data_IF_812344534073
#
_entry.id   IF_812344534073
#
_cell.length_a   1.000
_cell.length_b   1.000
_cell.length_c   1.000
_cell.angle_alpha   90.00
_cell.angle_beta   90.00
_cell.angle_gamma   90.00
#
_symmetry.space_group_name_H-M   'P 1'
#
loop_
_entity.id
_entity.type
_entity.pdbx_description
1 polymer ?
#
# COMPACT_ATOMS: atom_id res chain seq x y z
N UNK A 1 -43.83 -35.49 37.34
CA UNK A 1 -43.32 -34.47 38.41
C UNK A 1 -42.89 -33.10 37.85
N UNK A 2 -43.29 -32.03 38.20
CA UNK A 2 -43.04 -31.16 37.82
C UNK A 2 -41.57 -30.47 38.56
N UNK A 3 -40.86 -30.22 38.12
CA UNK A 3 -39.36 -30.24 38.45
C UNK A 3 -39.39 -28.54 38.76
N UNK A 4 -39.27 -28.23 40.15
CA UNK A 4 -38.83 -26.54 40.52
C UNK A 4 -37.75 -26.07 40.22
N UNK A 5 -37.86 -25.12 38.69
CA UNK A 5 -37.14 -24.49 38.47
C UNK A 5 -36.43 -23.63 38.51
N UNK A 6 -36.45 -22.99 40.38
CA UNK A 6 -35.80 -21.39 40.50
C UNK A 6 -35.29 -21.60 42.08
N UNK A 7 -34.27 -21.01 41.89
CA UNK A 7 -33.14 -21.33 43.20
C UNK A 7 -33.17 -20.51 44.30
N UNK A 8 -34.14 -19.48 43.85
CA UNK A 8 -34.43 -18.49 44.81
C UNK A 8 -35.29 -18.75 45.89
N UNK A 9 -35.16 -18.05 47.18
CA UNK A 9 -35.82 -18.35 48.71
C UNK A 9 -37.19 -17.86 48.29
N UNK A 10 -37.87 -18.26 48.77
CA UNK A 10 -39.40 -18.11 48.64
C UNK A 10 -39.89 -16.71 48.75
N UNK A 11 -39.30 -16.02 49.92
CA UNK A 11 -39.50 -14.08 50.39
C UNK A 11 -38.82 -13.75 49.85
N UNK A 12 -37.88 -13.67 48.79
CA UNK A 12 -37.81 -12.70 47.54
C UNK A 12 -38.66 -12.79 46.54
N UNK A 13 -38.98 -14.23 46.13
CA UNK A 13 -40.23 -14.14 45.15
C UNK A 13 -41.30 -13.63 45.42
N UNK A 14 -41.99 -13.62 46.70
CA UNK A 14 -43.38 -13.23 46.87
C UNK A 14 -43.30 -11.56 47.17
N UNK A 15 -42.01 -11.09 47.37
CA UNK A 15 -41.40 -9.61 47.37
C UNK A 15 -41.80 -8.99 46.48
N UNK A 16 -40.94 -9.77 45.36
CA UNK A 16 -41.12 -9.09 43.89
C UNK A 16 -42.56 -9.20 43.00
N UNK A 17 -43.57 -10.11 43.79
CA UNK A 17 -44.77 -9.97 42.80
C UNK A 17 -45.51 -9.40 43.77
N UNK A 18 -45.50 -9.20 44.94
CA UNK A 18 -46.42 -7.82 45.60
C UNK A 18 -46.03 -6.78 45.25
N UNK A 19 -44.56 -6.07 44.74
CA UNK A 19 -43.92 -5.02 44.33
C UNK A 19 -44.67 -4.85 42.65
N UNK A 20 -44.63 -5.69 42.12
CA UNK A 20 -45.14 -5.62 40.55
C UNK A 20 -46.56 -5.70 40.41
N UNK A 21 -47.62 -6.49 41.42
CA UNK A 21 -48.89 -5.71 41.83
C UNK A 21 -49.45 -4.60 41.93
N UNK A 22 -48.86 -3.65 42.70
CA UNK A 22 -49.28 -2.37 43.30
C UNK A 22 -48.48 -1.49 42.34
N UNK A 23 -47.96 -1.68 41.39
CA UNK A 23 -47.27 -0.50 40.51
C UNK A 23 -46.38 0.41 40.96
N UNK A 24 -45.61 -0.06 42.15
CA UNK A 24 -44.95 0.86 42.83
C UNK A 24 -43.62 1.08 42.41
N UNK A 25 -43.57 0.56 41.05
CA UNK A 25 -41.80 0.16 40.87
C UNK A 25 -41.19 1.32 40.49
N UNK A 26 -40.02 1.70 41.40
CA UNK A 26 -39.55 2.74 41.25
C UNK A 26 -38.52 2.93 39.75
N UNK A 27 -37.70 3.77 39.91
CA UNK A 27 -36.62 4.14 38.44
C UNK A 27 -36.69 2.66 37.96
N UNK A 28 -36.34 2.84 36.78
CA UNK A 28 -35.60 1.47 36.11
C UNK A 28 -34.01 1.37 36.42
N UNK A 29 -33.52 2.34 36.87
CA UNK A 29 -32.55 2.15 38.00
C UNK A 29 -32.41 1.30 39.13
N UNK A 30 -33.07 1.31 39.86
CA UNK A 30 -33.28 0.30 40.97
C UNK A 30 -33.86 -0.65 40.81
N UNK A 31 -34.66 -1.15 39.63
CA UNK A 31 -35.34 -2.38 39.17
C UNK A 31 -34.20 -3.33 38.58
N UNK A 32 -33.06 -2.46 37.88
CA UNK A 32 -31.69 -3.63 37.60
C UNK A 32 -30.41 -3.52 38.16
N UNK A 33 -30.73 -2.52 39.50
CA UNK A 33 -29.66 -2.96 40.58
C UNK A 33 -28.63 -4.20 40.99
N UNK A 34 -28.91 -5.31 40.60
CA UNK A 34 -29.18 -6.49 40.78
C UNK A 34 -28.34 -7.23 39.26
N UNK A 35 -28.47 -6.60 38.01
CA UNK A 35 -27.98 -6.45 36.79
C UNK A 35 -27.09 -5.98 36.32
N UNK A 36 -26.77 -4.78 36.91
CA UNK A 36 -25.62 -4.31 36.64
C UNK A 36 -24.37 -4.83 37.65
N UNK A 37 -23.11 -5.11 37.32
CA UNK A 37 -22.33 -5.84 38.59
C UNK A 37 -21.78 -4.77 39.65
N UNK A 38 -20.94 -5.21 40.52
CA UNK A 38 -20.39 -4.43 41.78
C UNK A 38 -20.69 -2.96 41.60
N UNK A 39 -20.57 -1.96 42.68
CA UNK A 39 -20.49 -0.86 43.27
C UNK A 39 -18.88 -0.37 42.11
N UNK A 40 -18.30 -1.53 42.04
CA UNK A 40 -16.84 -1.49 41.61
C UNK A 40 -17.05 -0.42 39.96
N UNK A 41 -17.91 -1.39 39.82
CA UNK A 41 -18.43 -1.18 37.48
C UNK A 41 -18.91 0.23 37.67
N UNK A 42 -19.62 0.48 38.70
CA UNK A 42 -20.07 1.93 38.78
C UNK A 42 -18.87 3.09 38.85
N UNK A 43 -18.42 2.66 39.75
CA UNK A 43 -16.99 3.85 40.73
C UNK A 43 -16.10 3.93 38.87
N UNK A 44 -15.66 2.74 38.26
CA UNK A 44 -15.04 2.42 36.98
C UNK A 44 -15.68 3.51 35.47
N UNK A 45 -17.38 3.27 35.77
CA UNK A 45 -17.77 4.05 34.61
C UNK A 45 -17.69 5.63 34.79
N UNK A 46 -17.96 6.32 35.92
CA UNK A 46 -17.54 7.37 36.55
C UNK A 46 -16.43 8.10 36.41
N UNK A 47 -15.59 7.31 36.92
CA UNK A 47 -13.87 7.80 36.51
C UNK A 47 -13.55 7.66 34.94
N UNK A 48 -14.04 6.86 34.35
CA UNK A 48 -13.45 6.86 32.70
C UNK A 48 -14.41 7.84 32.35
N UNK A 49 -15.57 8.35 32.63
CA UNK A 49 -16.68 9.56 32.18
C UNK A 49 -15.60 10.95 32.75
N UNK A 50 -14.86 11.31 33.48
CA UNK A 50 -14.36 12.27 34.08
C UNK A 50 -13.07 12.37 33.68
N UNK A 51 -12.29 11.20 33.50
CA UNK A 51 -11.12 11.50 32.58
C UNK A 51 -11.23 11.83 30.86
N UNK A 52 -12.12 11.53 30.76
CA UNK A 52 -12.61 11.59 28.71
C UNK A 52 -13.43 13.16 28.82
N UNK A 53 -13.65 13.72 29.53
CA UNK A 53 -14.44 15.00 29.80
C UNK A 53 -12.88 15.75 30.44
N UNK A 54 -12.07 15.41 30.89
CA UNK A 54 -10.79 16.64 31.54
C UNK A 54 -9.97 16.45 30.27
N UNK A 55 -9.77 15.53 29.42
CA UNK A 55 -8.98 15.66 28.17
C UNK A 55 -9.60 16.30 27.13
N UNK A 56 -10.72 16.41 26.68
CA UNK A 56 -12.10 17.24 26.11
C UNK A 56 -11.74 18.36 26.59
N UNK A 57 -11.31 19.24 28.02
CA UNK A 57 -11.48 20.30 28.19
C UNK A 57 -9.89 20.77 28.31
N UNK A 58 -8.96 20.00 27.82
CA UNK A 58 -7.81 20.24 27.96
C UNK A 58 -7.17 20.91 25.95
N UNK A 59 -8.49 19.41 25.10
CA UNK A 59 -8.06 20.43 24.06
C UNK A 59 -8.32 21.35 23.62
N UNK A 60 -9.93 21.73 24.41
CA UNK A 60 -10.63 23.07 24.18
C UNK A 60 -9.78 24.33 24.45
N UNK A 61 -8.96 24.25 25.06
CA UNK A 61 -8.43 25.57 26.53
C UNK A 61 -6.96 25.92 25.87
N UNK A 62 -6.69 24.83 24.82
CA UNK A 62 -5.31 24.89 24.21
C UNK A 62 -5.52 25.75 22.85
N UNK A 63 -4.26 26.94 22.88
CA UNK A 63 -4.65 28.20 22.15
C UNK A 63 -4.35 27.24 20.71
N UNK A 64 -4.92 28.04 20.01
CA UNK A 64 -4.66 27.63 18.25
C UNK A 64 -3.57 28.71 18.11
N UNK A 65 -2.64 28.01 17.18
CA UNK A 65 -1.80 28.57 16.34
C UNK A 65 -2.44 28.60 14.74
N UNK A 66 -2.62 29.53 14.05
CA UNK A 66 -2.63 30.22 13.40
C UNK A 66 -1.10 30.27 12.66
N UNK A 67 -0.60 29.84 11.50
CA UNK A 67 0.12 29.86 10.42
C UNK A 67 -0.37 30.58 9.79
N UNK A 68 0.99 31.86 9.77
CA UNK A 68 1.00 33.08 8.75
C UNK A 68 1.76 32.64 7.58
N UNK A 69 0.81 32.74 6.27
CA UNK A 69 1.36 32.72 5.33
C UNK A 69 2.44 33.94 4.55
N UNK A 70 3.72 33.17 4.18
CA UNK A 70 4.77 34.37 4.08
C UNK A 70 4.13 35.37 2.99
N UNK A 71 4.21 36.20 2.45
CA UNK A 71 3.63 36.96 1.13
C UNK A 71 4.45 35.81 0.19
N UNK A 72 5.48 35.67 0.02
CA UNK A 72 6.57 34.69 -1.15
C UNK A 72 5.95 33.28 -1.43
N UNK A 73 5.06 33.19 -0.61
CA UNK A 73 4.21 31.54 -0.44
C UNK A 73 3.13 31.75 -1.41
N UNK A 74 2.81 32.80 -1.84
CA UNK A 74 1.52 33.31 -2.53
C UNK A 74 1.83 33.17 -4.07
N UNK A 75 3.14 33.89 -4.19
CA UNK A 75 3.87 34.38 -5.29
C UNK A 75 4.02 32.78 -6.01
N UNK A 76 4.88 32.09 -5.57
CA UNK A 76 4.93 30.73 -5.85
C UNK A 76 4.13 30.22 -5.69
N UNK A 77 2.86 29.71 -5.16
CA UNK A 77 1.94 28.98 -5.62
C UNK A 77 0.88 29.38 -6.58
N UNK A 78 0.92 30.87 -7.11
CA UNK A 78 0.28 31.26 -7.83
C UNK A 78 1.13 30.58 -9.45
N UNK A 79 2.54 30.36 -9.09
CA UNK A 79 3.36 29.95 -10.12
C UNK A 79 3.09 28.72 -10.74
N UNK A 80 3.38 27.96 -9.36
CA UNK A 80 3.03 26.27 -9.42
C UNK A 80 1.93 26.64 -10.29
N UNK A 81 0.74 26.74 -9.85
CA UNK A 81 -0.54 26.23 -10.59
C UNK A 81 -0.79 26.67 -12.34
N UNK A 82 0.10 27.68 -12.49
CA UNK A 82 0.14 28.23 -13.79
C UNK A 82 0.91 26.85 -14.49
N UNK A 83 1.82 26.99 -14.18
CA UNK A 83 2.87 25.65 -14.60
C UNK A 83 1.83 24.05 -14.67
N UNK A 84 1.50 23.84 -13.32
CA UNK A 84 0.78 22.68 -13.81
C UNK A 84 -0.85 22.68 -15.23
N UNK A 85 -1.14 23.80 -14.63
CA UNK A 85 -2.00 24.01 -16.25
C UNK A 85 -1.71 23.74 -17.78
N UNK A 86 -0.17 24.41 -17.84
CA UNK A 86 0.20 24.41 -19.03
C UNK A 86 0.48 22.21 -18.76
N UNK A 87 1.23 21.98 -18.15
CA UNK A 87 1.33 20.47 -18.10
C UNK A 87 0.31 19.37 -18.28
N UNK A 88 -1.02 19.93 -17.63
CA UNK A 88 -2.42 19.42 -18.30
C UNK A 88 -2.71 19.39 -19.72
N UNK A 89 -2.13 20.49 -19.91
CA UNK A 89 -2.27 20.60 -21.75
C UNK A 89 -1.57 19.89 -22.44
N UNK A 90 -0.28 20.14 -21.93
CA UNK A 90 0.75 19.25 -22.76
C UNK A 90 0.89 18.09 -22.91
N UNK A 91 0.50 17.29 -21.36
CA UNK A 91 0.40 15.93 -21.40
C UNK A 91 -0.31 15.32 -22.14
N UNK A 92 -1.28 15.11 -22.54
CA UNK A 92 -2.23 14.82 -23.74
C UNK A 92 -1.98 14.76 -24.77
N UNK A 93 -1.22 15.60 -25.62
CA UNK A 93 -0.92 16.03 -26.48
C UNK A 93 0.52 15.28 -27.09
N UNK A 94 1.35 15.29 -25.94
CA UNK A 94 2.25 14.17 -25.96
C UNK A 94 2.09 12.89 -26.48
N UNK A 95 0.95 12.29 -25.34
CA UNK A 95 0.27 11.12 -25.93
C UNK A 95 0.20 10.31 -26.92
N UNK A 96 -0.66 11.68 -27.62
CA UNK A 96 -1.45 11.53 -28.66
C UNK A 96 -0.16 11.48 -29.92
N UNK A 97 1.08 12.77 -29.85
CA UNK A 97 1.65 12.29 -30.30
C UNK A 97 2.67 11.26 -30.59
N UNK A 98 2.87 10.42 -29.40
CA UNK A 98 3.81 9.31 -28.83
C UNK A 98 2.86 8.29 -29.95
N UNK A 99 1.53 8.44 -29.60
CA UNK A 99 0.58 7.18 -30.17
C UNK A 99 0.57 7.19 -31.68
N UNK A 100 0.26 8.69 -32.32
CA UNK A 100 0.40 8.63 -33.72
C UNK A 100 2.04 8.52 -34.58
N UNK A 101 3.25 8.37 -33.36
CA UNK A 101 4.34 8.34 -34.00
C UNK A 101 5.29 9.45 -34.26
N UNK A 102 4.39 10.59 -34.25
CA UNK A 102 4.51 11.52 -34.85
C UNK A 102 6.37 12.67 -34.27
N UNK A 103 7.23 11.75 -34.99
CA UNK A 103 8.45 12.01 -34.06
C UNK A 103 9.04 13.64 -34.24
N UNK A 104 8.34 14.41 -34.82
CA UNK A 104 8.49 15.92 -35.28
C UNK A 104 8.51 16.59 -33.93
N UNK A 105 7.13 16.49 -33.59
CA UNK A 105 6.03 16.69 -32.71
C UNK A 105 6.46 16.30 -30.84
N UNK A 106 7.16 15.33 -31.05
CA UNK A 106 7.69 14.44 -29.86
C UNK A 106 9.25 14.95 -29.69
N UNK A 107 10.07 15.13 -30.61
CA UNK A 107 11.33 16.29 -30.32
C UNK A 107 10.89 17.70 -29.84
N UNK A 108 9.99 18.27 -30.78
CA UNK A 108 9.82 19.47 -29.68
C UNK A 108 8.83 19.61 -28.44
N UNK A 109 7.54 18.92 -27.96
CA UNK A 109 7.52 18.55 -26.64
C UNK A 109 8.56 18.17 -25.58
N UNK A 110 9.04 17.06 -25.71
CA UNK A 110 10.19 16.69 -24.68
C UNK A 110 10.98 17.57 -24.28
N UNK A 111 11.69 18.57 -24.59
CA UNK A 111 12.42 19.46 -24.31
C UNK A 111 11.88 20.67 -23.21
N UNK A 112 10.45 20.97 -23.53
CA UNK A 112 9.14 21.92 -23.32
C UNK A 112 8.54 21.31 -21.90
N UNK A 113 8.58 20.13 -22.05
CA UNK A 113 7.72 19.31 -20.85
C UNK A 113 8.71 18.64 -19.28
N UNK A 114 10.34 18.93 -20.26
CA UNK A 114 11.17 18.44 -19.20
C UNK A 114 11.55 19.96 -18.29
N UNK A 115 11.39 21.18 -18.58
CA UNK A 115 11.85 22.05 -18.12
C UNK A 115 10.20 23.02 -17.61
N UNK A 116 9.19 22.42 -17.77
CA UNK A 116 7.97 22.69 -17.31
C UNK A 116 8.00 21.66 -15.73
N UNK A 117 8.49 20.62 -15.57
CA UNK A 117 9.07 19.77 -14.42
C UNK A 117 9.88 20.03 -13.81
N UNK A 118 10.73 20.51 -14.56
CA UNK A 118 12.05 21.41 -13.53
C UNK A 118 11.55 22.13 -12.61
N UNK A 119 10.67 23.14 -13.57
CA UNK A 119 10.56 24.40 -13.03
C UNK A 119 9.38 24.49 -11.93
N UNK A 120 8.50 23.27 -11.77
CA UNK A 120 7.98 22.21 -11.10
C UNK A 120 8.31 22.19 -9.86
N UNK A 121 9.46 21.46 -9.83
CA UNK A 121 9.93 20.95 -9.01
C UNK A 121 10.58 21.71 -8.06
N UNK A 122 11.14 22.74 -8.74
CA UNK A 122 12.09 24.23 -8.17
C UNK A 122 11.54 24.88 -7.01
N UNK A 123 9.99 24.92 -7.76
CA UNK A 123 8.83 25.87 -6.96
C UNK A 123 8.53 25.35 -5.99
N UNK A 124 8.17 24.02 -5.77
CA UNK A 124 7.52 22.70 -4.72
C UNK A 124 9.05 23.00 -3.46
N UNK A 125 9.97 22.59 -4.00
CA UNK A 125 11.49 22.62 -2.97
C UNK A 125 11.19 24.06 -2.65
N UNK A 126 11.48 24.74 -3.36
CA UNK A 126 11.19 26.60 -2.22
C UNK A 126 9.79 26.57 -1.37
N UNK A 127 8.52 25.94 -1.62
CA UNK A 127 7.49 25.65 -0.58
C UNK A 127 7.29 25.10 0.28
N UNK A 128 8.12 24.15 0.64
CA UNK A 128 8.17 22.66 1.25
C UNK A 128 9.40 23.77 2.23
N UNK A 129 10.98 24.50 2.01
CA UNK A 129 11.29 24.84 2.94
C UNK A 129 12.76 23.44 3.53
N UNK A 130 12.86 22.83 2.46
CA UNK A 130 13.23 21.72 2.55
C UNK A 130 14.13 20.62 1.45
N UNK A 131 14.70 21.29 0.65
CA UNK A 131 15.47 20.27 -0.27
C UNK A 131 16.69 20.61 -0.95
N UNK A 132 17.69 20.33 -0.27
CA UNK A 132 19.07 20.87 -1.15
C UNK A 132 19.14 20.10 -2.59
N UNK A 133 19.70 20.79 -3.65
CA UNK A 133 19.78 20.38 -4.67
C UNK A 133 20.56 18.82 -4.85
N UNK A 134 19.46 17.80 -4.15
CA UNK A 134 20.24 16.69 -4.97
C UNK A 134 20.08 16.45 -6.72
N UNK A 135 20.32 16.85 -7.78
CA UNK A 135 20.55 16.18 -8.81
C UNK A 135 19.69 14.68 -8.73
N UNK A 136 18.91 14.28 -9.15
CA UNK A 136 18.53 12.65 -9.48
C UNK A 136 17.13 12.10 -8.73
N UNK A 137 16.19 11.53 -9.18
CA UNK A 137 14.99 11.30 -8.29
C UNK A 137 13.53 11.51 -7.73
N UNK A 138 13.28 12.60 -8.53
CA UNK A 138 12.03 12.94 -8.86
C UNK A 138 11.10 12.92 -10.38
N UNK A 139 11.47 11.79 -11.33
CA UNK A 139 11.34 11.73 -12.54
C UNK A 139 9.83 10.72 -12.14
N UNK A 140 9.61 10.24 -10.98
CA UNK A 140 8.78 8.80 -10.89
C UNK A 140 7.16 9.17 -10.46
N UNK A 141 6.76 9.49 -11.56
CA UNK A 141 5.25 8.55 -11.72
C UNK A 141 5.09 8.48 -13.30
N UNK A 142 6.04 8.27 -14.17
CA UNK A 142 5.80 7.75 -15.11
C UNK A 142 7.35 6.86 -15.46
N UNK A 143 8.40 6.65 -14.68
CA UNK A 143 9.40 6.44 -14.68
C UNK A 143 9.37 5.03 -13.57
N UNK A 144 8.53 4.98 -12.77
CA UNK A 144 8.55 4.00 -11.85
C UNK A 144 8.39 2.57 -12.95
N UNK A 145 7.63 2.26 -14.02
CA UNK A 145 7.96 1.37 -14.60
C UNK A 145 9.07 1.36 -15.19
N UNK A 146 9.52 2.34 -15.71
CA UNK A 146 10.73 2.27 -16.19
C UNK A 146 12.13 1.41 -15.40
N UNK A 147 12.16 1.60 -14.16
CA UNK A 147 13.21 1.33 -13.58
C UNK A 147 12.31 -0.10 -13.21
N UNK A 148 11.01 -0.37 -12.63
CA UNK A 148 10.84 -2.05 -12.47
C UNK A 148 10.84 -3.17 -13.79
N UNK A 149 10.66 -2.09 -15.11
CA UNK A 149 10.79 -3.01 -16.10
C UNK A 149 12.50 -3.29 -16.45
N UNK A 150 13.16 -2.62 -16.12
CA UNK A 150 14.60 -2.55 -16.35
C UNK A 150 14.98 -3.68 -14.97
N UNK A 151 14.40 -3.94 -14.05
CA UNK A 151 15.02 -4.69 -13.48
C UNK A 151 14.05 -5.98 -13.60
N UNK A 152 13.11 -6.29 -14.17
CA UNK A 152 12.74 -7.12 -15.05
C UNK A 152 13.33 -7.55 -16.34
N UNK A 153 14.06 -7.15 -16.62
CA UNK A 153 14.49 -7.53 -18.22
C UNK A 153 16.04 -7.75 -17.51
N UNK A 154 16.90 -7.27 -16.27
CA UNK A 154 17.66 -7.86 -15.90
C UNK A 154 17.87 -9.41 -14.90
N UNK A 155 16.24 -9.41 -14.58
CA UNK A 155 15.93 -10.61 -13.86
C UNK A 155 16.02 -11.82 -14.76
N UNK A 156 15.42 -11.49 -15.88
CA UNK A 156 14.78 -12.63 -17.18
C UNK A 156 16.63 -12.80 -17.48
N UNK A 157 17.55 -11.98 -17.93
CA UNK A 157 18.71 -12.30 -18.03
C UNK A 157 19.72 -13.57 -17.27
N UNK A 158 19.25 -12.88 -15.48
CA UNK A 158 20.28 -13.83 -14.52
C UNK A 158 19.26 -15.19 -14.97
N UNK A 159 18.01 -15.48 -15.19
CA UNK A 159 17.37 -16.50 -14.93
C UNK A 159 17.96 -17.54 -16.17
N UNK A 160 17.86 -16.52 -17.20
CA UNK A 160 18.01 -17.67 -18.71
C UNK A 160 19.62 -17.92 -18.40
N UNK A 161 20.69 -17.60 -17.82
CA UNK A 161 22.01 -17.57 -17.65
C UNK A 161 21.77 -18.77 -16.74
N UNK A 162 20.98 -18.55 -15.40
CA UNK A 162 20.83 -19.62 -13.95
C UNK A 162 20.25 -21.39 -15.00
N UNK A 163 19.02 -20.95 -15.54
CA UNK A 163 18.38 -21.75 -16.00
C UNK A 163 19.81 -22.46 -17.37
N UNK A 164 19.83 -21.76 -18.33
CA UNK A 164 20.66 -22.33 -18.85
C UNK A 164 22.08 -23.30 -18.81
N UNK A 165 22.83 -23.29 -17.47
CA UNK A 165 24.08 -23.49 -17.13
C UNK A 165 23.81 -24.44 -16.09
N UNK A 166 22.96 -24.31 -15.16
CA UNK A 166 22.85 -25.23 -13.86
C UNK A 166 21.88 -26.35 -14.26
N UNK A 167 20.90 -26.26 -14.92
CA UNK A 167 19.77 -27.36 -15.22
C UNK A 167 20.07 -28.40 -15.81
N UNK A 168 20.01 -29.62 -15.67
CA UNK A 168 20.13 -30.95 -16.11
C UNK A 168 19.49 -31.11 -17.39
N UNK A 169 19.84 -31.69 -18.38
CA UNK A 169 19.68 -31.91 -19.87
C UNK A 169 17.71 -32.40 -19.91
N UNK A 170 17.77 -33.61 -19.11
CA UNK A 170 16.79 -34.06 -18.57
C UNK A 170 15.10 -33.39 -18.40
N UNK A 171 15.79 -32.20 -17.50
CA UNK A 171 14.71 -31.45 -16.81
C UNK A 171 13.97 -30.66 -17.53
N UNK A 172 15.02 -30.17 -18.61
CA UNK A 172 15.04 -28.98 -19.93
C UNK A 172 14.19 -29.61 -20.94
N UNK A 173 14.57 -30.78 -21.44
CA UNK A 173 13.67 -31.86 -22.42
C UNK A 173 12.67 -32.01 -22.11
N UNK A 174 12.03 -31.51 -20.53
CA UNK A 174 10.85 -32.04 -19.82
C UNK A 174 10.28 -30.85 -20.02
N UNK A 175 10.50 -29.56 -19.61
CA UNK A 175 10.07 -28.54 -19.45
C UNK A 175 9.78 -27.66 -21.09
N UNK A 176 10.66 -28.08 -21.81
CA UNK A 176 10.41 -27.98 -23.43
C UNK A 176 9.28 -28.39 -23.99
N UNK A 177 8.75 -29.37 -23.75
CA UNK A 177 8.16 -30.07 -23.97
C UNK A 177 6.79 -29.55 -23.46
N UNK A 178 6.30 -28.77 -22.06
CA UNK A 178 5.79 -28.36 -21.36
C UNK A 178 4.69 -27.24 -22.12
N UNK A 179 3.46 -26.91 -21.74
CA UNK A 179 2.74 -25.82 -22.19
C UNK A 179 3.59 -24.49 -21.48
N UNK A 180 3.95 -24.81 -20.28
CA UNK A 180 4.99 -23.61 -19.81
C UNK A 180 5.94 -22.80 -20.75
N UNK A 181 6.55 -23.36 -21.10
CA UNK A 181 7.71 -23.23 -21.91
C UNK A 181 7.15 -22.18 -23.20
N UNK A 182 5.98 -21.96 -23.58
CA UNK A 182 5.45 -21.00 -24.46
C UNK A 182 5.62 -19.53 -24.17
N UNK A 183 4.99 -19.78 -22.08
CA UNK A 183 5.02 -18.34 -21.53
C UNK A 183 6.56 -17.94 -21.39
N UNK A 184 7.55 -18.86 -21.12
CA UNK A 184 8.92 -18.72 -20.66
C UNK A 184 9.28 -17.94 -22.01
N UNK A 185 9.37 -18.72 -23.39
CA UNK A 185 9.83 -18.00 -23.99
C UNK A 185 9.56 -16.30 -25.00
N UNK A 186 7.86 -16.43 -24.35
CA UNK A 186 7.02 -15.21 -24.93
C UNK A 186 8.05 -14.10 -24.20
N UNK A 187 7.60 -14.35 -23.04
CA UNK A 187 8.83 -13.20 -22.05
C UNK A 187 10.11 -12.89 -21.86
N UNK A 188 10.95 -13.94 -21.84
CA UNK A 188 12.24 -13.92 -22.48
C UNK A 188 13.12 -13.22 -23.42
N UNK A 189 11.90 -13.65 -24.57
CA UNK A 189 12.12 -12.61 -26.09
C UNK A 189 11.78 -11.46 -25.94
N UNK A 190 11.13 -10.64 -25.09
CA UNK A 190 10.65 -9.28 -24.90
C UNK A 190 9.96 -9.36 -23.61
N UNK A 191 10.80 -8.74 -22.69
CA UNK A 191 10.59 -9.09 -20.92
C UNK A 191 10.05 -7.26 -20.78
N UNK A 192 9.93 -6.74 -21.65
CA UNK A 192 9.25 -5.09 -21.67
C UNK A 192 8.08 -5.39 -22.32
N UNK A 193 7.85 -5.57 -23.00
CA UNK A 193 6.27 -6.27 -24.05
C UNK A 193 5.49 -7.09 -23.03
N UNK A 194 5.47 -7.67 -21.92
CA UNK A 194 5.16 -8.67 -21.38
C UNK A 194 3.91 -8.24 -20.15
N UNK A 195 2.87 -8.15 -20.39
CA UNK A 195 1.74 -7.63 -19.29
C UNK A 195 2.04 -8.39 -17.75
N UNK A 196 1.77 -7.77 -16.63
CA UNK A 196 1.97 -8.01 -15.50
C UNK A 196 1.49 -9.07 -14.84
N UNK A 197 0.40 -9.60 -15.67
CA UNK A 197 -0.20 -11.18 -15.86
C UNK A 197 0.84 -12.57 -16.18
N UNK A 198 1.29 -11.93 -17.27
CA UNK A 198 2.47 -12.46 -17.96
C UNK A 198 3.81 -12.79 -17.29
N UNK A 199 4.02 -11.54 -16.06
CA UNK A 199 5.39 -11.39 -15.55
C UNK A 199 5.02 -12.25 -14.66
N UNK A 200 3.91 -12.65 -13.62
CA UNK A 200 3.73 -13.06 -12.65
C UNK A 200 3.97 -14.65 -13.20
N UNK A 201 3.34 -15.38 -13.81
CA UNK A 201 3.36 -16.55 -14.26
C UNK A 201 4.90 -16.70 -14.30
N UNK A 202 5.26 -16.16 -15.66
CA UNK A 202 7.21 -16.29 -15.65
C UNK A 202 7.92 -16.59 -13.98
N UNK A 203 7.43 -15.49 -13.02
CA UNK A 203 8.18 -15.53 -11.99
C UNK A 203 7.61 -17.26 -11.12
N UNK A 204 6.54 -17.21 -11.65
CA UNK A 204 6.12 -18.83 -10.93
C UNK A 204 7.06 -20.03 -11.55
N UNK A 205 7.03 -19.88 -12.69
CA UNK A 205 7.72 -20.74 -14.00
C UNK A 205 8.82 -21.14 -13.31
N UNK A 206 9.73 -19.69 -13.09
CA UNK A 206 11.52 -19.74 -12.79
C UNK A 206 10.78 -20.40 -11.48
N UNK A 207 10.47 -19.99 -10.41
CA UNK A 207 10.75 -20.43 -9.04
C UNK A 207 10.60 -22.36 -8.74
N UNK A 208 9.75 -22.80 -10.05
CA UNK A 208 9.48 -24.02 -9.84
C UNK A 208 10.72 -24.81 -10.43
N UNK A 209 11.12 -24.27 -11.93
CA UNK A 209 12.48 -24.92 -12.34
C UNK A 209 13.61 -24.63 -11.36
N UNK A 210 13.55 -23.68 -10.11
CA UNK A 210 15.04 -23.36 -9.43
C UNK A 210 14.35 -24.14 -8.28
N UNK A 211 13.52 -24.90 -7.83
CA UNK A 211 13.08 -26.08 -7.31
C UNK A 211 13.70 -27.33 -7.53
N UNK A 212 13.62 -27.41 -9.02
CA UNK A 212 14.18 -28.96 -9.53
C UNK A 212 16.02 -28.64 -9.76
N UNK A 213 16.61 -27.63 -9.28
CA UNK A 213 17.83 -27.47 -9.05
C UNK A 213 18.61 -28.55 -8.17
N UNK A 214 19.76 -28.46 -8.14
CA UNK A 214 20.54 -29.20 -6.86
C UNK A 214 20.85 -28.13 -5.99
N UNK A 215 20.82 -28.90 -4.43
CA UNK A 215 21.08 -27.83 -3.41
C UNK A 215 22.14 -27.04 -3.68
N UNK A 216 23.62 -27.35 -4.11
CA UNK A 216 24.45 -26.56 -4.08
C UNK A 216 24.95 -25.38 -5.21
N UNK A 217 23.81 -25.57 -6.20
CA UNK A 217 23.63 -24.79 -7.16
C UNK A 217 22.73 -23.37 -6.93
N UNK A 218 22.05 -24.06 -5.69
CA UNK A 218 21.11 -22.79 -5.60
C UNK A 218 21.87 -21.86 -4.23
N UNK A 219 22.46 -22.42 -3.36
CA UNK A 219 23.51 -21.97 -2.21
C UNK A 219 24.43 -20.97 -2.99
N UNK A 220 25.31 -21.37 -4.23
CA UNK A 220 25.94 -20.82 -4.98
C UNK A 220 25.48 -19.66 -5.36
N UNK A 221 24.22 -19.17 -6.52
CA UNK A 221 23.40 -18.54 -6.68
C UNK A 221 22.90 -17.60 -5.16
N UNK A 222 22.73 -18.01 -4.17
CA UNK A 222 21.99 -17.21 -3.11
C UNK A 222 23.51 -16.19 -2.46
N UNK A 223 24.63 -16.69 -2.93
CA UNK A 223 25.63 -15.70 -2.86
C UNK A 223 26.35 -14.89 -3.71
N UNK A 224 25.08 -14.67 -4.85
CA UNK A 224 25.75 -14.10 -6.01
C UNK A 224 25.01 -12.96 -5.59
N UNK A 225 25.69 -11.54 -5.90
CA UNK A 225 24.88 -9.93 -5.82
C UNK A 225 24.05 -10.31 -6.79
N UNK A 226 23.49 -11.14 -7.94
CA UNK A 226 22.22 -11.17 -8.40
C UNK A 226 21.32 -11.72 -7.88
N UNK A 227 21.32 -12.09 -6.70
CA UNK A 227 20.13 -13.03 -5.85
C UNK A 227 19.26 -11.90 -5.63
N UNK A 228 20.10 -10.49 -5.50
CA UNK A 228 19.66 -9.39 -4.63
C UNK A 228 18.31 -8.97 -5.84
N UNK A 229 18.72 -8.74 -6.55
CA UNK A 229 17.76 -8.99 -7.91
C UNK A 229 16.93 -9.91 -8.03
N UNK A 230 16.88 -10.92 -7.82
CA UNK A 230 15.96 -12.06 -8.14
C UNK A 230 14.82 -12.05 -6.97
N UNK A 231 15.62 -11.28 -5.36
CA UNK A 231 14.43 -11.33 -4.47
C UNK A 231 13.44 -10.08 -5.09
N UNK A 232 13.84 -9.58 -5.16
CA UNK A 232 12.92 -7.78 -5.04
C UNK A 232 12.17 -8.30 -6.30
N UNK A 233 12.63 -8.85 -7.27
CA UNK A 233 11.15 -9.18 -8.44
C UNK A 233 10.54 -10.49 -8.01
N UNK A 234 10.93 -11.67 -7.11
CA UNK A 234 10.10 -12.18 -6.75
C UNK A 234 9.08 -11.57 -5.26
N UNK A 235 9.92 -11.06 -4.41
CA UNK A 235 9.02 -10.26 -3.89
C UNK A 235 7.31 -9.40 -4.32
N UNK A 236 7.99 -8.79 -5.13
CA UNK A 236 7.19 -7.86 -6.41
C UNK A 236 5.58 -8.53 -6.79
N UNK A 237 6.15 -9.87 -7.33
CA UNK A 237 5.57 -10.64 -8.10
C UNK A 237 4.82 -12.10 -7.54
N UNK A 238 4.94 -12.38 -6.38
CA UNK A 238 4.57 -13.63 -5.61
C UNK A 238 2.94 -12.93 -5.06
#
# INVERSE_FOLDING_TARGET
>A
MWAKRSTKPLQQIYGHIDRLAKKETGSLLDRYADRFGHSLDREIIVLRKKEHDSKVSEIRDAPVVELLEDEDSGDLQSQLTAIETELRTLKPEYQTAKAAGDSEVLSQLRPVLESLMAERKSIMAMMDGSVEPTVAEEAVDSAESSDEDDLFASFVAIVDDLLGSQLPEDVVSTFIQSEEFAIYQQVGESPLEADQDMRSLFVAIVDEQLGNMSGESVDEFTQTEEFAIYETIATLYQ
#
